data_IF_951018525636
#
_entry.id   IF_951018525636
#
_cell.length_a   1.000
_cell.length_b   1.000
_cell.length_c   1.000
_cell.angle_alpha   90.00
_cell.angle_beta   90.00
_cell.angle_gamma   90.00
#
_symmetry.space_group_name_H-M   'P 1'
#
loop_
_entity.id
_entity.type
_entity.pdbx_description
1 polymer ?
#
# COMPACT_ATOMS: atom_id res chain seq x y z
N UNK A 1 -26.17 -1.41 -6.36
CA UNK A 1 -25.89 -0.75 -7.62
C UNK A 1 -25.71 -1.43 -8.41
N UNK A 2 -26.16 -0.91 -9.79
CA UNK A 2 -26.14 -1.67 -11.29
C UNK A 2 -24.79 -1.04 -11.70
N UNK A 3 -23.99 -1.34 -12.09
CA UNK A 3 -21.87 -0.97 -12.51
C UNK A 3 -21.76 -1.37 -13.74
N UNK A 4 -21.79 -0.56 -14.80
CA UNK A 4 -21.55 -0.50 -15.86
C UNK A 4 -20.29 -0.42 -16.55
N UNK A 5 -19.99 -0.75 -17.54
CA UNK A 5 -18.52 -0.98 -17.55
C UNK A 5 -18.61 -0.57 -19.49
N UNK A 6 -17.56 0.40 -19.66
CA UNK A 6 -17.14 0.60 -21.08
C UNK A 6 -16.50 -0.57 -21.32
N UNK A 7 -16.78 -1.19 -22.67
CA UNK A 7 -15.80 -2.00 -23.49
C UNK A 7 -14.60 -1.71 -23.83
N UNK A 8 -13.83 -0.15 -23.96
CA UNK A 8 -12.79 -0.03 -24.27
C UNK A 8 -12.28 0.26 -22.62
N UNK A 9 -12.95 0.15 -21.93
CA UNK A 9 -12.29 0.15 -20.41
C UNK A 9 -12.16 -1.18 -19.79
N UNK A 10 -12.96 -1.95 -19.97
CA UNK A 10 -12.51 -3.40 -20.34
C UNK A 10 -10.90 -3.96 -20.75
N UNK A 11 -10.77 -3.34 -22.23
CA UNK A 11 -9.72 -3.83 -22.58
C UNK A 11 -8.26 -2.82 -22.47
N UNK A 12 -8.75 -1.79 -21.52
CA UNK A 12 -7.50 -1.15 -21.05
C UNK A 12 -7.02 -1.85 -19.82
N UNK A 13 -8.10 -2.21 -18.84
CA UNK A 13 -7.79 -2.89 -17.72
C UNK A 13 -7.25 -3.99 -18.22
N UNK A 14 -7.36 -5.15 -19.01
CA UNK A 14 -6.69 -5.79 -19.34
C UNK A 14 -5.46 -6.02 -20.57
N UNK A 15 -5.38 -4.72 -20.84
CA UNK A 15 -3.83 -4.20 -21.23
C UNK A 15 -2.72 -3.75 -19.92
N UNK A 16 -3.27 -3.12 -19.01
CA UNK A 16 -2.81 -2.77 -17.76
C UNK A 16 -2.64 -3.33 -16.72
N UNK A 17 -3.37 -4.77 -16.34
CA UNK A 17 -3.11 -5.46 -15.77
C UNK A 17 -1.91 -6.86 -16.16
N UNK A 18 -1.72 -6.87 -17.41
CA UNK A 18 -0.72 -7.95 -18.54
C UNK A 18 -1.31 -9.13 -17.90
N UNK A 19 -2.36 -9.67 -17.53
CA UNK A 19 -2.58 -10.85 -17.50
C UNK A 19 -2.80 -11.07 -15.82
N UNK A 20 -2.61 -10.41 -15.13
CA UNK A 20 -3.04 -10.84 -13.28
C UNK A 20 -4.43 -9.82 -13.43
N UNK A 21 -5.31 -11.36 -13.20
CA UNK A 21 -6.56 -11.17 -13.00
C UNK A 21 -6.98 -10.44 -11.15
N UNK A 22 -5.80 -10.07 -10.53
CA UNK A 22 -5.80 -9.76 -9.01
C UNK A 22 -6.09 -8.03 -9.06
N UNK A 23 -4.99 -8.11 -10.08
CA UNK A 23 -4.35 -6.50 -10.15
C UNK A 23 -5.55 -5.97 -11.02
N UNK A 24 -6.03 -6.62 -12.15
CA UNK A 24 -7.55 -6.04 -12.75
C UNK A 24 -8.63 -5.90 -11.70
N UNK A 25 -8.63 -7.24 -11.06
CA UNK A 25 -9.80 -6.81 -9.88
C UNK A 25 -9.63 -6.03 -9.09
N UNK A 26 -8.73 -5.56 -8.86
CA UNK A 26 -8.16 -4.28 -7.20
C UNK A 26 -8.43 -3.11 -7.81
N UNK A 27 -7.69 -3.13 -9.12
CA UNK A 27 -7.85 -1.59 -10.01
C UNK A 27 -9.33 -0.69 -10.06
N UNK A 28 -10.42 -2.14 -10.83
CA UNK A 28 -11.64 -2.27 -11.32
C UNK A 28 -12.34 -1.55 -9.82
N UNK A 29 -12.05 -2.02 -8.67
CA UNK A 29 -12.74 -2.04 -7.42
C UNK A 29 -12.11 -0.38 -6.53
N UNK A 30 -10.99 0.14 -7.56
CA UNK A 30 -10.45 1.31 -6.90
C UNK A 30 -11.26 2.06 -7.56
N UNK A 31 -11.28 1.96 -9.04
CA UNK A 31 -12.31 3.04 -10.05
C UNK A 31 -14.06 3.09 -9.52
N UNK A 32 -14.29 1.70 -8.98
CA UNK A 32 -15.60 1.97 -8.35
C UNK A 32 -15.86 2.64 -7.63
N UNK A 33 -15.00 2.46 -6.38
CA UNK A 33 -14.93 2.89 -5.53
C UNK A 33 -14.92 5.16 -5.17
N UNK A 34 -14.02 5.62 -6.52
CA UNK A 34 -13.65 6.59 -6.42
C UNK A 34 -14.72 7.08 -7.13
N UNK A 35 -15.59 6.71 -7.92
CA UNK A 35 -16.84 7.24 -8.79
C UNK A 35 -17.54 7.10 -7.77
N UNK A 36 -18.13 6.21 -6.89
CA UNK A 36 -18.81 6.31 -6.10
C UNK A 36 -18.91 6.92 -4.70
N UNK A 37 -17.49 7.59 -4.21
CA UNK A 37 -16.63 8.78 -3.40
C UNK A 37 -17.14 9.83 -4.19
N UNK A 38 -16.76 10.11 -5.24
CA UNK A 38 -17.24 11.42 -5.92
C UNK A 38 -19.14 11.79 -6.15
N UNK A 39 -19.71 10.73 -6.06
CA UNK A 39 -21.02 10.84 -5.90
C UNK A 39 -21.55 11.69 -4.67
N UNK A 40 -21.28 10.53 -3.63
CA UNK A 40 -21.37 11.26 -2.12
C UNK A 40 -21.03 13.11 -2.20
N UNK A 41 -20.29 13.16 -2.47
CA UNK A 41 -19.92 14.57 -2.57
C UNK A 41 -20.87 15.36 -3.12
N UNK A 42 -20.72 14.95 -4.73
CA UNK A 42 -21.87 15.79 -5.36
C UNK A 42 -23.57 15.69 -4.84
N UNK A 43 -24.17 14.46 -3.89
CA UNK A 43 -25.63 14.53 -3.67
C UNK A 43 -25.61 14.83 -2.40
N UNK A 44 -24.19 15.30 -1.65
CA UNK A 44 -24.74 16.10 -0.08
C UNK A 44 -24.73 17.48 -1.14
N UNK A 45 -24.45 18.55 -2.41
CA UNK A 45 -24.76 20.07 -2.26
C UNK A 45 -26.44 19.88 -3.30
N UNK A 46 -26.77 18.41 -3.55
CA UNK A 46 -27.91 18.66 -4.03
C UNK A 46 -28.86 17.40 -3.55
N UNK A 47 -29.84 17.85 -2.54
CA UNK A 47 -31.19 17.30 -1.86
C UNK A 47 -31.63 16.41 -2.91
N UNK A 48 -31.88 16.04 -3.32
CA UNK A 48 -32.26 14.80 -4.41
C UNK A 48 -32.14 13.34 -4.12
N UNK A 49 -32.93 12.60 -3.52
CA UNK A 49 -32.81 11.22 -3.76
C UNK A 49 -33.15 10.83 -4.65
N UNK A 50 -32.82 9.86 -5.67
CA UNK A 50 -33.80 8.62 -7.25
C UNK A 50 -32.90 7.42 -6.86
N UNK A 51 -33.50 6.39 -7.41
CA UNK A 51 -33.41 5.17 -7.14
C UNK A 51 -32.75 4.50 -8.54
N UNK A 52 -32.35 3.64 -8.68
CA UNK A 52 -30.91 2.28 -8.78
C UNK A 52 -30.03 2.99 -9.67
N UNK A 53 -28.83 3.83 -8.79
CA UNK A 53 -28.06 4.06 -9.35
C UNK A 53 -27.35 3.71 -9.91
N UNK A 54 -27.31 3.42 -11.20
CA UNK A 54 -26.27 3.02 -12.79
C UNK A 54 -25.19 3.69 -12.33
N UNK A 55 -23.75 2.75 -12.19
CA UNK A 55 -22.72 3.93 -12.10
C UNK A 55 -21.81 3.24 -13.67
N UNK A 56 -21.87 4.43 -14.18
CA UNK A 56 -20.83 3.91 -15.56
C UNK A 56 -19.67 4.07 -15.28
N UNK A 57 -18.17 3.44 -15.47
CA UNK A 57 -17.11 3.35 -15.50
C UNK A 57 -16.62 3.66 -16.67
N UNK A 58 -15.71 5.00 -16.65
CA UNK A 58 -14.90 5.23 -18.34
C UNK A 58 -13.68 4.59 -17.97
N UNK A 59 -13.14 5.18 -19.07
CA UNK A 59 -11.66 4.25 -19.22
C UNK A 59 -10.51 5.03 -18.53
N UNK A 60 -11.34 5.82 -18.09
CA UNK A 60 -10.13 7.24 -17.11
C UNK A 60 -10.29 7.06 -16.17
N UNK A 61 -11.47 6.68 -15.54
CA UNK A 61 -11.67 6.26 -14.51
C UNK A 61 -10.97 5.00 -14.22
N UNK A 62 -10.49 3.97 -14.73
CA UNK A 62 -10.14 2.72 -14.80
C UNK A 62 -8.48 3.25 -14.65
N UNK A 63 -7.98 4.00 -15.77
CA UNK A 63 -6.64 4.41 -15.73
C UNK A 63 -6.32 4.90 -14.18
N UNK A 64 -7.23 6.10 -13.42
CA UNK A 64 -6.97 6.25 -12.35
C UNK A 64 -6.88 5.82 -11.15
N UNK A 65 -7.66 4.61 -11.09
CA UNK A 65 -8.09 3.37 -10.49
C UNK A 65 -6.31 2.75 -10.28
N UNK A 66 -6.17 2.33 -11.68
CA UNK A 66 -5.20 1.50 -12.28
C UNK A 66 -4.01 2.69 -11.34
N UNK A 67 -3.44 3.56 -11.65
CA UNK A 67 -2.58 4.78 -10.85
C UNK A 67 -2.45 4.17 -9.66
N UNK A 68 -3.43 4.44 -9.12
CA UNK A 68 -3.84 3.94 -7.73
C UNK A 68 -3.31 2.66 -7.34
N UNK A 69 -3.33 1.75 -7.96
CA UNK A 69 -3.10 0.18 -7.26
C UNK A 69 -1.74 0.10 -7.73
N UNK A 70 -1.22 0.59 -9.23
CA UNK A 70 0.39 0.48 -9.57
C UNK A 70 1.19 1.62 -8.20
N UNK A 71 0.98 2.31 -7.23
CA UNK A 71 1.60 2.72 -6.51
C UNK A 71 0.99 1.94 -5.46
N UNK A 72 0.24 1.22 -5.24
CA UNK A 72 -0.14 -0.57 -4.15
C UNK A 72 1.32 -1.58 -4.23
N UNK A 73 2.40 -1.01 -4.14
CA UNK A 73 3.20 -1.57 -3.76
C UNK A 73 3.13 -3.39 -4.23
N UNK A 74 4.31 -3.70 -4.86
CA UNK A 74 4.29 -5.16 -5.76
C UNK A 74 5.37 -5.66 -4.31
N UNK A 75 4.61 -6.69 -3.85
CA UNK A 75 5.00 -7.24 -2.66
C UNK A 75 6.03 -8.60 -3.05
N UNK A 76 5.83 -8.83 -4.31
CA UNK A 76 6.63 -9.79 -4.60
C UNK A 76 7.71 -9.35 -6.02
N UNK A 77 7.94 -8.07 -6.08
CA UNK A 77 8.50 -7.33 -6.77
C UNK A 77 9.54 -6.61 -6.35
N UNK A 78 10.36 -6.00 -7.03
CA UNK A 78 11.84 -5.64 -6.64
C UNK A 78 11.49 -4.20 -5.29
N UNK A 79 10.19 -3.71 -5.34
CA UNK A 79 9.78 -2.79 -4.53
C UNK A 79 10.10 -2.88 -3.08
N UNK A 80 9.62 -4.22 -2.66
CA UNK A 80 9.77 -4.80 -1.49
C UNK A 80 11.43 -4.80 -1.19
N UNK A 81 12.58 -5.15 -2.24
CA UNK A 81 13.81 -4.90 -1.64
C UNK A 81 14.48 -3.67 -2.40
N UNK A 82 14.05 -3.21 -2.67
CA UNK A 82 14.06 -1.49 -2.76
C UNK A 82 13.93 -0.72 -1.62
N UNK A 83 12.72 -0.67 -1.16
CA UNK A 83 12.13 -0.15 0.43
C UNK A 83 12.85 -0.50 1.24
N UNK A 84 13.39 -2.12 1.45
CA UNK A 84 14.35 -2.38 2.47
C UNK A 84 15.36 -1.88 2.68
N UNK A 85 16.04 -1.64 1.25
CA UNK A 85 17.26 -1.46 1.23
C UNK A 85 17.46 0.30 1.59
N UNK A 86 16.70 0.76 0.98
CA UNK A 86 16.44 1.93 1.77
C UNK A 86 16.48 2.82 2.90
N UNK A 87 15.69 2.27 3.79
CA UNK A 87 15.54 1.74 5.38
C UNK A 87 16.85 1.98 5.84
N UNK A 88 17.23 0.74 5.27
CA UNK A 88 18.66 0.36 5.99
C UNK A 88 19.43 1.36 5.60
N UNK A 89 19.73 1.96 4.43
CA UNK A 89 20.92 3.11 4.28
C UNK A 89 20.64 4.47 5.07
N UNK A 90 18.62 4.96 5.18
CA UNK A 90 18.69 5.66 5.70
C UNK A 90 19.19 5.78 7.50
N UNK A 91 19.07 4.08 7.54
CA UNK A 91 19.38 4.05 9.41
C UNK A 91 20.93 4.43 9.35
N UNK A 92 21.57 3.62 8.21
CA UNK A 92 23.24 3.46 8.70
C UNK A 92 23.78 5.43 8.52
N UNK A 93 23.07 5.55 7.90
CA UNK A 93 22.72 7.89 7.71
C UNK A 93 22.45 8.65 8.95
N UNK A 94 22.11 8.06 9.86
CA UNK A 94 21.56 8.65 10.95
C UNK A 94 20.63 9.26 10.34
N UNK A 95 19.41 9.30 9.53
CA UNK A 95 18.56 10.18 9.16
C UNK A 95 17.27 9.63 9.19
N UNK A 96 16.79 9.87 10.83
CA UNK A 96 15.05 9.56 11.68
C UNK A 96 14.29 9.65 10.50
N UNK A 97 14.02 10.77 9.61
CA UNK A 97 12.99 10.90 9.21
C UNK A 97 12.83 10.11 8.02
N UNK A 98 14.04 10.09 7.15
CA UNK A 98 14.01 9.25 6.09
C UNK A 98 13.44 7.81 6.17
N UNK A 99 14.44 7.12 7.51
CA UNK A 99 14.30 5.80 7.94
C UNK A 99 12.69 5.60 8.48
N UNK A 100 11.64 6.48 8.91
CA UNK A 100 10.23 6.75 8.98
C UNK A 100 9.27 6.58 7.97
N UNK A 101 9.90 7.33 7.22
CA UNK A 101 9.35 7.53 5.90
C UNK A 101 9.30 6.32 5.20
N UNK A 102 10.40 5.38 5.15
CA UNK A 102 10.32 4.60 4.54
C UNK A 102 10.13 2.79 4.84
N UNK A 103 9.46 3.11 6.93
CA UNK A 103 9.05 2.16 7.38
C UNK A 103 7.67 2.58 6.98
N UNK A 104 7.17 3.72 6.83
CA UNK A 104 5.82 4.27 6.77
C UNK A 104 5.46 3.35 5.36
N UNK A 105 5.91 3.16 4.20
CA UNK A 105 5.95 3.19 2.95
C UNK A 105 5.63 2.04 2.34
N UNK A 106 6.37 1.05 3.56
CA UNK A 106 6.83 -0.09 3.54
C UNK A 106 5.01 -0.92 4.21
N UNK A 107 5.21 -0.71 5.34
CA UNK A 107 3.56 -0.27 6.17
C UNK A 107 2.80 -0.71 5.38
N UNK A 108 2.62 0.96 4.45
CA UNK A 108 0.81 1.00 4.10
C UNK A 108 1.20 -0.11 2.69
N UNK A 109 2.37 -0.31 2.34
CA UNK A 109 2.42 -1.33 0.94
C UNK A 109 1.81 -2.58 1.36
N UNK A 110 1.54 -2.90 2.64
CA UNK A 110 1.00 -4.42 3.00
C UNK A 110 2.33 -4.99 3.06
N UNK A 111 3.41 -5.11 3.54
CA UNK A 111 4.42 -5.52 3.58
C UNK A 111 4.42 -6.28 4.96
N UNK A 112 4.56 -7.74 5.45
CA UNK A 112 4.80 -8.13 6.35
C UNK A 112 5.36 -6.92 7.97
N UNK A 113 5.06 -6.62 9.11
CA UNK A 113 5.27 -6.26 9.92
C UNK A 113 6.39 -7.01 10.84
N UNK A 114 6.47 -8.09 10.90
CA UNK A 114 7.51 -9.34 11.25
C UNK A 114 8.27 -8.83 10.45
N UNK A 115 8.44 -9.40 8.91
CA UNK A 115 9.41 -9.27 7.48
C UNK A 115 10.44 -8.04 8.32
N UNK A 116 9.88 -6.80 8.55
CA UNK A 116 10.28 -5.28 9.09
C UNK A 116 11.38 -5.47 9.89
N UNK A 117 10.95 -6.43 11.11
CA UNK A 117 11.26 -6.15 12.59
C UNK A 117 12.35 -7.35 12.34
N UNK A 118 12.22 -8.56 11.76
CA UNK A 118 13.50 -9.32 11.46
C UNK A 118 14.89 -8.23 11.13
N UNK A 119 14.22 -7.80 9.97
CA UNK A 119 15.82 -6.62 9.28
C UNK A 119 16.24 -5.73 10.16
N UNK A 120 15.13 -5.37 10.95
CA UNK A 120 15.84 -4.29 12.39
C UNK A 120 16.67 -5.11 13.36
N UNK A 121 16.43 -6.22 13.98
CA UNK A 121 17.17 -7.13 14.52
C UNK A 121 18.63 -7.23 13.90
N UNK A 122 18.47 -7.64 12.71
CA UNK A 122 19.95 -7.89 11.49
C UNK A 122 20.64 -6.67 11.90
N UNK A 123 20.20 -5.43 11.74
CA UNK A 123 20.51 -4.29 11.26
C UNK A 123 21.28 -3.87 12.79
N UNK A 124 20.54 -3.96 13.92
CA UNK A 124 20.91 -3.92 15.29
C UNK A 124 22.48 -4.56 15.45
N UNK A 125 22.18 -6.19 14.96
CA UNK A 125 23.41 -6.20 15.31
C UNK A 125 24.65 -6.38 14.41
N UNK A 126 24.31 -6.01 12.77
CA UNK A 126 25.71 -5.94 11.93
C UNK A 126 25.88 -4.46 12.14
N UNK A 127 24.68 -3.81 11.61
CA UNK A 127 25.14 -2.29 11.83
C UNK A 127 25.69 -1.47 13.08
N UNK A 128 24.85 -1.95 14.03
CA UNK A 128 25.03 -1.09 14.79
C UNK A 128 26.23 -1.79 15.99
N UNK A 129 26.14 -3.07 16.20
CA UNK A 129 26.52 -3.70 17.42
C UNK A 129 27.08 -3.36 18.45
N UNK A 130 28.54 -3.37 18.66
CA UNK A 130 29.36 -2.81 19.90
C UNK A 130 29.14 -1.74 20.24
N UNK A 131 28.85 -0.88 19.51
CA UNK A 131 28.57 0.43 19.62
C UNK A 131 27.59 1.27 20.52
N UNK A 132 26.26 0.42 20.59
CA UNK A 132 25.49 0.46 21.20
C UNK A 132 24.68 -1.09 21.24
N UNK A 133 25.44 -2.11 22.36
CA UNK A 133 24.72 -3.52 22.82
C UNK A 133 23.14 -3.80 23.38
N UNK A 134 22.59 -2.66 23.57
CA UNK A 134 21.26 -2.10 24.13
C UNK A 134 20.05 -1.92 22.59
N UNK A 135 20.46 -1.89 21.37
CA UNK A 135 20.01 -1.99 20.27
C UNK A 135 19.59 -2.44 20.02
N UNK A 136 20.28 -4.14 20.22
CA UNK A 136 19.85 -5.68 20.09
C UNK A 136 18.63 -6.17 20.63
N UNK A 137 18.73 -5.32 21.40
CA UNK A 137 17.35 -6.10 22.55
C UNK A 137 15.97 -5.09 22.35
N UNK A 138 16.15 -3.99 22.30
CA UNK A 138 15.07 -3.27 22.10
C UNK A 138 14.48 -3.42 19.95
N UNK A 139 15.38 -3.66 19.09
CA UNK A 139 14.93 -4.67 18.18
C UNK A 139 14.17 -5.81 18.15
N UNK A 140 14.36 -6.82 19.27
CA UNK A 140 13.60 -8.25 19.86
C UNK A 140 12.42 -8.08 20.54
N UNK A 141 12.79 -6.86 21.40
CA UNK A 141 11.35 -6.45 21.77
C UNK A 141 10.68 -5.69 20.93
N UNK A 142 10.78 -5.12 20.04
CA UNK A 142 9.75 -4.56 18.93
C UNK A 142 9.09 -5.67 18.18
N UNK A 143 9.93 -6.67 17.57
CA UNK A 143 9.81 -8.08 16.77
C UNK A 143 8.67 -8.80 18.01
N UNK A 144 8.77 -8.64 19.17
CA UNK A 144 8.13 -9.71 19.94
C UNK A 144 6.71 -8.91 20.53
N UNK A 145 6.98 -7.63 20.07
CA UNK A 145 5.72 -6.34 20.33
C UNK A 145 4.57 -7.10 19.00
N UNK A 146 5.34 -6.98 17.53
CA UNK A 146 4.46 -7.07 16.50
C UNK A 146 4.35 -8.57 16.39
N UNK A 147 4.53 -9.88 17.17
CA UNK A 147 3.92 -10.77 16.79
C UNK A 147 2.99 -11.12 17.90
N UNK A 148 3.64 -10.84 19.09
CA UNK A 148 2.21 -10.69 20.29
C UNK A 148 0.84 -9.92 19.97
N UNK A 149 1.12 -8.74 19.60
CA UNK A 149 -0.20 -8.19 19.29
C UNK A 149 -0.29 -7.46 17.81
N UNK A 150 0.32 -7.75 17.25
CA UNK A 150 -0.15 -7.43 15.79
C UNK A 150 -0.14 -6.06 14.91
N UNK A 151 -0.78 -5.47 14.22
CA UNK A 151 -0.98 -4.41 13.02
C UNK A 151 -2.79 -3.67 13.88
N UNK A 152 -2.74 -2.57 14.28
CA UNK A 152 -1.71 -1.30 14.23
C UNK A 152 -1.18 -1.35 15.47
N UNK A 153 -1.48 -1.44 16.37
CA UNK A 153 -0.40 -1.35 17.68
C UNK A 153 0.81 -1.29 17.43
N UNK A 154 1.58 -2.18 16.65
CA UNK A 154 2.77 -2.48 16.82
C UNK A 154 3.99 -1.60 16.10
#
# INVERSE_FOLDING_TARGET
PSVFIEDKAVDTLAYLSDGDARTGLNGLQLAVLARLSSRKMFCKKSGQTYSPSRVLITENDVKEGLQRSHILYDRAGEEHYNCISALHKAMRGSDQNASLYWLARMLEGGEDPLYVARRLVRFASEDIGLADPSALAQAVAAYQGCHFIGMPEC
#
